data_IF_012291478669
#
_entry.id   IF_012291478669
#
_cell.length_a   1.000
_cell.length_b   1.000
_cell.length_c   1.000
_cell.angle_alpha   90.00
_cell.angle_beta   90.00
_cell.angle_gamma   90.00
#
_symmetry.space_group_name_H-M   'P 1'
#
loop_
_entity.id
_entity.type
_entity.pdbx_description
1 polymer ?
#
# COMPACT_ATOMS: atom_id res chain seq x y z
N UNK A 1 9.14 5.40 0.62
CA UNK A 1 10.91 5.50 1.24
C UNK A 1 10.24 5.02 2.46
N UNK A 2 11.22 5.11 3.85
CA UNK A 2 10.92 4.64 5.27
C UNK A 2 11.60 5.72 6.02
N UNK A 3 11.09 5.77 6.76
CA UNK A 3 11.43 7.01 8.23
C UNK A 3 12.07 5.97 8.82
N UNK A 4 13.25 6.17 9.00
CA UNK A 4 14.12 5.25 10.44
C UNK A 4 14.24 6.22 11.65
N UNK A 5 14.04 5.14 12.76
CA UNK A 5 14.25 5.74 13.36
C UNK A 5 14.87 4.55 14.32
N UNK A 6 15.81 5.09 15.44
CA UNK A 6 15.84 4.24 16.89
C UNK A 6 15.18 3.31 17.50
N UNK A 7 13.81 3.98 17.50
CA UNK A 7 12.77 3.67 18.31
C UNK A 7 12.19 2.18 17.15
N UNK A 8 12.16 2.62 15.77
CA UNK A 8 11.30 1.63 14.71
C UNK A 8 12.26 0.36 14.91
N UNK A 9 13.70 0.62 14.39
CA UNK A 9 14.51 -0.09 14.54
C UNK A 9 13.94 -1.17 15.87
N UNK A 10 14.18 -0.75 16.86
CA UNK A 10 13.60 -1.15 18.17
C UNK A 10 12.61 -2.57 18.50
N UNK A 11 11.11 -1.48 17.32
CA UNK A 11 10.37 -2.58 17.17
C UNK A 11 10.08 -3.72 16.26
N UNK A 12 11.04 -3.37 15.01
CA UNK A 12 11.73 -4.08 14.44
C UNK A 12 12.15 -5.54 14.70
N UNK A 13 12.93 -5.63 15.67
CA UNK A 13 14.32 -6.32 16.36
C UNK A 13 12.99 -7.13 17.29
N UNK A 14 12.09 -6.48 18.06
CA UNK A 14 11.10 -7.24 18.87
C UNK A 14 9.93 -7.84 17.71
N UNK A 15 9.79 -7.59 16.85
CA UNK A 15 8.42 -8.13 15.80
C UNK A 15 9.38 -9.56 15.39
N UNK A 16 11.15 -9.48 15.34
CA UNK A 16 11.77 -10.61 14.64
C UNK A 16 11.59 -11.73 15.72
N UNK A 17 11.84 -11.17 16.81
CA UNK A 17 11.89 -12.25 17.76
C UNK A 17 10.65 -13.27 18.24
N UNK A 18 9.52 -12.52 18.08
CA UNK A 18 8.32 -13.22 18.07
C UNK A 18 8.17 -13.93 16.93
N UNK A 19 8.45 -13.46 15.66
CA UNK A 19 8.08 -13.68 14.29
C UNK A 19 9.55 -14.15 13.73
N UNK A 20 10.58 -15.35 14.10
CA UNK A 20 11.58 -15.81 13.44
C UNK A 20 11.86 -15.72 12.30
N UNK A 21 10.43 -16.22 11.40
CA UNK A 21 11.05 -16.21 9.67
C UNK A 21 10.81 -14.84 9.02
N UNK A 22 10.36 -13.71 9.73
CA UNK A 22 9.98 -12.02 9.43
C UNK A 22 11.90 -12.28 9.51
N UNK A 23 12.55 -12.28 10.51
CA UNK A 23 14.26 -12.28 10.66
C UNK A 23 15.00 -13.11 9.40
N UNK A 24 14.72 -14.32 8.71
CA UNK A 24 15.12 -14.48 7.94
C UNK A 24 15.23 -13.82 6.40
N UNK A 25 14.24 -13.77 6.44
CA UNK A 25 13.42 -12.57 5.39
C UNK A 25 13.74 -11.27 5.35
N UNK A 26 14.13 -10.92 6.13
CA UNK A 26 14.33 -9.36 6.17
C UNK A 26 13.39 -8.54 6.26
N UNK A 27 11.85 -8.98 6.99
CA UNK A 27 10.77 -8.33 6.91
C UNK A 27 10.68 -7.73 8.10
N UNK A 28 9.55 -6.55 8.52
CA UNK A 28 9.68 -6.09 9.68
C UNK A 28 9.08 -4.24 9.50
N UNK A 29 9.31 -4.05 8.22
CA UNK A 29 9.51 -2.47 8.08
C UNK A 29 7.91 -2.69 7.28
N UNK A 30 7.66 -0.80 7.29
CA UNK A 30 6.47 -0.86 6.55
C UNK A 30 6.80 0.47 5.74
N UNK A 31 6.85 0.62 4.16
CA UNK A 31 6.94 1.27 3.41
C UNK A 31 5.66 2.78 3.80
N UNK A 32 6.60 3.87 3.51
CA UNK A 32 5.57 5.34 4.38
C UNK A 32 6.06 6.06 3.29
N UNK A 33 5.34 6.96 3.52
CA UNK A 33 5.31 8.21 2.36
C UNK A 33 6.78 9.19 3.12
N UNK A 34 7.62 10.22 2.53
CA UNK A 34 8.47 11.29 3.09
C UNK A 34 7.85 12.09 3.90
N UNK A 35 6.06 12.44 3.94
CA UNK A 35 5.56 13.37 4.90
C UNK A 35 4.15 12.10 5.42
N UNK A 36 3.85 12.58 6.36
CA UNK A 36 2.39 12.27 7.25
C UNK A 36 1.49 12.55 6.72
N UNK A 37 1.37 13.56 6.08
CA UNK A 37 0.25 14.31 4.94
C UNK A 37 -0.23 13.61 3.59
N UNK A 38 1.16 13.01 3.47
CA UNK A 38 0.93 12.19 1.92
C UNK A 38 0.44 11.11 2.60
N UNK A 39 0.88 10.32 3.25
CA UNK A 39 0.33 8.58 4.07
C UNK A 39 -0.85 9.17 3.93
N UNK A 40 -2.02 10.28 4.77
CA UNK A 40 -3.39 10.61 4.94
C UNK A 40 -4.01 10.36 3.71
N UNK A 41 -3.55 11.70 2.94
CA UNK A 41 -3.99 11.68 1.78
C UNK A 41 -4.41 10.19 0.90
N UNK A 42 -2.75 9.46 0.87
CA UNK A 42 -2.89 8.17 -0.29
C UNK A 42 -3.95 7.54 0.37
N UNK A 43 -4.25 7.05 1.72
CA UNK A 43 -4.89 6.87 2.38
C UNK A 43 -6.50 6.89 1.92
N UNK A 44 -6.68 8.23 2.14
CA UNK A 44 -8.01 8.71 1.40
C UNK A 44 -8.27 7.97 -0.42
N UNK A 45 -7.06 8.08 -1.16
CA UNK A 45 -7.37 7.74 -2.15
C UNK A 45 -7.31 5.94 -2.79
N UNK A 46 -6.92 5.62 -1.68
CA UNK A 46 -7.14 4.07 -1.43
C UNK A 46 -8.98 3.43 -1.01
N UNK A 47 -9.35 4.52 -0.34
CA UNK A 47 -10.85 3.98 0.14
C UNK A 47 -11.82 4.06 -1.01
N UNK A 48 -12.25 2.72 -1.10
CA UNK A 48 -13.01 2.64 -2.20
C UNK A 48 -12.92 2.93 -3.93
N UNK A 49 -11.34 2.54 -3.89
CA UNK A 49 -10.69 2.41 -5.05
C UNK A 49 -10.13 1.15 -5.80
N UNK A 50 -10.05 1.20 -7.07
CA UNK A 50 -8.97 -0.01 -7.33
C UNK A 50 -7.87 0.32 -7.43
N UNK A 51 -6.89 -0.53 -7.30
CA UNK A 51 -5.52 -0.08 -7.65
C UNK A 51 -4.68 0.90 -9.20
N UNK A 52 -5.36 0.69 -9.84
CA UNK A 52 -4.83 1.25 -11.05
C UNK A 52 -5.62 3.23 -11.07
N UNK A 53 -7.14 3.12 -10.40
CA UNK A 53 -7.11 4.27 -10.26
C UNK A 53 -6.67 5.10 -8.99
N UNK A 54 -6.15 4.58 -8.15
CA UNK A 54 -5.28 4.61 -7.23
C UNK A 54 -4.19 5.33 -7.18
N UNK A 55 -3.43 4.56 -8.20
CA UNK A 55 -2.20 5.13 -8.70
C UNK A 55 -2.43 6.70 -9.98
N UNK A 56 -3.24 6.17 -10.44
CA UNK A 56 -3.59 7.68 -11.60
C UNK A 56 -4.04 8.75 -10.88
N UNK A 57 -4.26 8.60 -9.50
CA UNK A 57 -5.11 10.06 -8.78
C UNK A 57 -3.20 10.49 -7.85
N UNK A 58 -2.96 9.23 -7.46
CA UNK A 58 -1.29 9.95 -6.47
C UNK A 58 -0.37 10.14 -8.06
N UNK A 59 -0.09 9.75 -8.84
CA UNK A 59 0.39 10.36 -9.93
C UNK A 59 0.16 12.06 -10.95
N UNK A 60 -1.24 12.07 -11.02
CA UNK A 60 -1.45 13.30 -11.08
C UNK A 60 -1.47 13.97 -10.37
N UNK A 61 -1.76 14.06 -8.94
CA UNK A 61 -1.08 14.51 -7.64
C UNK A 61 0.08 15.47 -7.79
N UNK A 62 1.33 14.06 -8.18
CA UNK A 62 2.72 14.92 -8.24
C UNK A 62 2.84 15.54 -9.72
N UNK A 63 2.19 15.27 -10.40
CA UNK A 63 2.36 15.80 -12.15
C UNK A 63 1.93 17.49 -11.96
N UNK A 64 0.57 17.98 -10.94
CA UNK A 64 0.10 19.03 -10.75
C UNK A 64 1.23 19.74 -9.56
N UNK A 65 1.94 18.92 -8.56
CA UNK A 65 2.79 19.43 -7.90
C UNK A 65 4.17 20.40 -8.73
N UNK A 66 4.61 19.48 -9.92
CA UNK A 66 5.38 20.04 -10.65
C UNK A 66 4.25 21.41 -11.98
N UNK A 67 3.41 21.17 -11.76
CA UNK A 67 2.71 22.63 -12.21
C UNK A 67 2.48 23.41 -11.90
N UNK A 68 2.21 23.56 -10.71
CA UNK A 68 2.48 24.62 -9.46
C UNK A 68 3.62 25.27 -9.31
N UNK A 69 4.93 24.60 -9.64
CA UNK A 69 6.40 25.13 -9.37
C UNK A 69 6.61 25.46 -10.91
N UNK A 70 6.58 25.43 -11.67
CA UNK A 70 6.87 25.59 -13.23
C UNK A 70 6.49 27.00 -13.55
N UNK A 71 7.79 28.33 -13.44
CA UNK A 71 7.23 29.64 -13.75
C UNK A 71 6.87 29.90 -14.86
N UNK A 72 6.58 28.59 -16.05
CA UNK A 72 6.71 29.18 -17.50
C UNK A 72 5.37 28.79 -17.82
N UNK A 73 4.52 29.36 -17.39
CA UNK A 73 3.31 29.82 -18.67
C UNK A 73 1.90 30.66 -18.11
N UNK A 74 1.94 31.28 -17.28
CA UNK A 74 1.26 32.35 -16.31
C UNK A 74 1.36 33.82 -17.32
N UNK A 75 2.07 33.43 -18.54
CA UNK A 75 1.98 35.51 -19.11
C UNK A 75 1.86 34.84 -20.68
N UNK A 76 0.27 34.70 -20.92
CA UNK A 76 -0.04 34.75 -22.21
C UNK A 76 -1.75 34.22 -22.00
N UNK A 77 -2.77 34.58 -21.07
CA UNK A 77 -3.86 34.59 -22.03
C UNK A 77 -4.17 35.18 -23.29
N UNK A 78 -4.60 34.71 -24.41
CA UNK A 78 -4.85 35.42 -25.63
C UNK A 78 -6.79 36.27 -25.03
N UNK A 79 -6.59 37.11 -25.33
CA UNK A 79 -8.00 38.28 -25.12
C UNK A 79 -8.88 37.36 -25.99
N UNK A 80 -10.32 37.16 -25.12
CA UNK A 80 -11.46 36.54 -25.85
C UNK A 80 -12.15 36.95 -27.21
N UNK A 81 -11.34 37.40 -28.11
CA UNK A 81 -11.67 37.70 -29.46
C UNK A 81 -10.43 37.30 -30.84
N UNK A 82 -10.62 36.16 -30.81
CA UNK A 82 -10.60 35.23 -32.41
C UNK A 82 -11.25 34.18 -32.64
N UNK A 83 -12.38 34.12 -32.85
CA UNK A 83 -12.78 32.87 -33.83
C UNK A 83 -12.27 32.66 -35.10
N UNK A 84 -11.09 31.99 -35.24
CA UNK A 84 -11.14 30.76 -36.31
C UNK A 84 -9.42 30.48 -36.53
N UNK A 85 -9.92 29.09 -37.04
CA UNK A 85 -8.32 28.55 -37.56
C UNK A 85 -7.12 28.49 -36.45
N UNK A 86 -7.59 26.71 -35.98
CA UNK A 86 -6.14 26.15 -36.38
C UNK A 86 -7.22 24.44 -36.13
N UNK A 87 -7.03 23.76 -37.40
CA UNK A 87 -7.36 22.65 -36.95
C UNK A 87 -6.19 21.82 -36.95
N UNK A 88 -5.90 20.96 -36.10
CA UNK A 88 -5.49 19.58 -36.37
C UNK A 88 -4.52 19.38 -35.55
N UNK A 89 -4.39 18.96 -34.07
CA UNK A 89 -4.04 17.66 -33.70
C UNK A 89 -4.56 17.29 -32.73
N UNK A 90 -5.67 16.24 -33.38
CA UNK A 90 -6.74 15.36 -32.04
C UNK A 90 -5.21 14.14 -31.44
N UNK A 91 -4.77 14.46 -30.32
CA UNK A 91 -4.62 13.84 -29.39
C UNK A 91 -5.83 12.98 -29.20
N UNK A 92 -5.53 11.33 -29.02
CA UNK A 92 -7.08 10.44 -28.61
C UNK A 92 -6.29 10.01 -27.09
N UNK A 93 -6.84 11.00 -26.12
CA UNK A 93 -6.81 10.50 -24.93
C UNK A 93 -8.25 9.35 -24.93
N UNK A 94 -7.85 8.43 -24.79
CA UNK A 94 -8.76 6.70 -24.74
C UNK A 94 -9.61 7.26 -23.41
N UNK A 95 -11.01 8.03 -23.83
CA UNK A 95 -12.04 7.95 -22.93
C UNK A 95 -12.28 6.61 -21.95
N UNK A 96 -11.37 6.60 -21.28
CA UNK A 96 -11.70 5.48 -19.99
C UNK A 96 -12.90 6.16 -18.83
N UNK A 97 -14.16 6.29 -18.89
CA UNK A 97 -14.76 6.96 -18.12
C UNK A 97 -15.20 5.68 -17.14
N UNK A 98 -14.99 5.35 -15.55
CA UNK A 98 -14.76 4.25 -14.74
C UNK A 98 -16.47 4.78 -14.35
N UNK A 99 -17.75 3.63 -15.08
CA UNK A 99 -18.51 3.43 -14.22
C UNK A 99 -18.75 2.87 -13.11
N UNK A 100 -18.24 3.56 -12.01
CA UNK A 100 -17.90 3.30 -10.38
C UNK A 100 -19.50 4.02 -9.76
N UNK A 101 -20.67 3.79 -9.49
CA UNK A 101 -21.57 4.02 -8.90
C UNK A 101 -20.91 4.54 -7.57
N UNK A 102 -21.25 5.77 -7.42
CA UNK A 102 -21.32 6.29 -6.19
C UNK A 102 -22.12 5.57 -4.69
N UNK A 103 -21.90 4.33 -4.13
CA UNK A 103 -22.70 3.92 -3.39
C UNK A 103 -23.00 5.18 -2.43
N UNK A 104 -24.22 5.15 -2.38
CA UNK A 104 -24.95 6.09 -0.99
C UNK A 104 -24.18 5.23 0.37
N UNK A 105 -23.33 5.98 1.11
CA UNK A 105 -23.05 6.10 2.31
C UNK A 105 -24.00 5.90 2.99
N UNK A 106 -24.76 5.03 3.99
CA UNK A 106 -26.39 5.21 4.26
C UNK A 106 -26.05 5.49 6.02
N UNK A 107 -25.72 6.90 6.14
CA UNK A 107 -25.43 7.40 7.41
C UNK A 107 -25.80 6.04 8.63
N UNK A 108 -24.99 5.28 8.98
CA UNK A 108 -24.95 4.41 10.26
C UNK A 108 -24.55 5.51 11.12
N UNK A 109 -25.27 5.25 12.68
CA UNK A 109 -25.08 5.75 13.45
C UNK A 109 -23.67 4.97 14.20
N UNK A 110 -22.80 6.34 15.39
CA UNK A 110 -21.71 5.58 15.84
C UNK A 110 -21.73 4.10 16.56
N UNK A 111 -21.54 3.61 16.18
CA UNK A 111 -21.40 1.96 17.01
C UNK A 111 -20.02 1.86 17.46
N UNK A 112 -19.77 1.90 19.08
CA UNK A 112 -18.51 1.55 19.96
C UNK A 112 -18.20 0.59 19.42
N UNK A 113 -16.94 0.83 18.48
CA UNK A 113 -16.06 -0.20 18.40
C UNK A 113 -14.94 -0.39 19.58
N UNK A 114 -15.45 -1.51 20.58
CA UNK A 114 -14.70 -1.89 21.33
C UNK A 114 -13.37 -2.61 21.13
N UNK A 115 -12.08 -2.02 21.36
CA UNK A 115 -10.95 -2.82 21.67
C UNK A 115 -11.21 -4.07 22.61
N UNK A 116 -11.34 -5.07 22.18
CA UNK A 116 -11.50 -6.09 23.31
C UNK A 116 -10.09 -6.35 24.27
N UNK A 117 -11.08 -5.74 25.55
CA UNK A 117 -10.31 -5.64 26.75
C UNK A 117 -9.45 -7.32 27.43
N UNK A 118 -9.53 -8.15 26.17
CA UNK A 118 -8.66 -9.21 26.67
C UNK A 118 -7.39 -9.23 26.51
N UNK A 119 -7.09 -8.09 25.89
CA UNK A 119 -5.47 -8.07 25.78
C UNK A 119 -4.63 -7.45 26.63
N UNK A 120 -5.43 -7.15 27.69
CA UNK A 120 -4.60 -6.27 28.92
C UNK A 120 -4.36 -7.12 29.88
N UNK A 121 -4.97 -7.82 30.44
CA UNK A 121 -4.52 -9.34 31.31
C UNK A 121 -3.21 -10.17 30.81
N UNK A 122 -3.03 -10.11 29.38
CA UNK A 122 -1.78 -10.70 28.89
C UNK A 122 -0.53 -10.39 28.57
N UNK A 123 -0.45 -8.77 28.95
CA UNK A 123 1.12 -7.90 29.31
C UNK A 123 1.37 -7.73 30.51
N UNK A 124 0.65 -8.05 31.42
CA UNK A 124 0.61 -8.31 33.03
C UNK A 124 1.40 -9.28 33.66
N UNK A 125 1.42 -10.59 32.27
CA UNK A 125 2.10 -11.89 32.54
C UNK A 125 3.60 -11.68 32.05
N UNK A 126 4.08 -10.39 31.23
CA UNK A 126 5.12 -10.58 30.52
C UNK A 126 5.89 -9.85 31.65
N UNK A 127 5.23 -8.71 31.97
CA UNK A 127 6.51 -7.76 33.16
C UNK A 127 6.61 -8.84 34.29
N UNK A 128 6.03 -9.62 34.70
CA UNK A 128 6.75 -10.50 35.98
C UNK A 128 7.62 -11.94 35.72
N UNK A 129 8.25 -11.70 34.39
CA UNK A 129 9.17 -13.00 34.39
C UNK A 129 10.57 -12.70 33.88
N UNK A 130 11.14 -12.24 34.82
CA UNK A 130 12.84 -11.86 34.97
C UNK A 130 12.87 -12.94 35.83
N UNK A 131 13.99 -14.04 35.00
CA UNK A 131 14.89 -14.41 36.07
C UNK A 131 14.79 -16.52 36.50
N UNK A 132 14.92 -17.50 36.22
CA UNK A 132 15.58 -18.45 36.80
C UNK A 132 14.94 -19.78 36.07
N UNK A 133 16.30 -20.66 35.31
CA UNK A 133 16.29 -22.31 35.66
C UNK A 133 15.19 -22.73 34.33
N UNK A 134 16.22 -23.51 33.43
CA UNK A 134 15.86 -24.68 32.53
C UNK A 134 15.47 -26.07 33.25
N UNK A 135 14.93 -26.86 32.75
CA UNK A 135 14.35 -26.81 30.99
C UNK A 135 13.46 -28.24 31.20
N UNK A 136 12.91 -28.38 30.00
CA UNK A 136 12.15 -29.16 29.06
C UNK A 136 10.71 -29.56 29.07
N UNK A 137 9.87 -29.18 27.99
CA UNK A 137 8.66 -29.42 27.27
C UNK A 137 9.01 -30.00 25.75
N UNK A 138 8.76 -31.34 25.46
CA UNK A 138 8.97 -31.06 23.60
C UNK A 138 7.22 -30.84 22.88
N UNK A 139 7.42 -30.24 22.54
CA UNK A 139 6.40 -30.07 21.62
C UNK A 139 6.27 -30.12 20.29
N UNK A 140 5.96 -31.22 19.56
CA UNK A 140 6.39 -31.63 18.13
C UNK A 140 5.20 -30.36 17.01
N UNK A 141 5.67 -29.87 15.78
CA UNK A 141 4.94 -29.55 14.87
C UNK A 141 4.57 -30.33 13.99
N UNK A 142 2.77 -30.07 13.91
CA UNK A 142 2.09 -31.39 13.09
C UNK A 142 2.44 -30.95 11.53
N UNK A 143 3.39 -31.05 10.73
CA UNK A 143 3.38 -31.22 9.17
C UNK A 143 4.33 -32.49 9.18
N UNK A 144 3.33 -33.17 7.97
CA UNK A 144 3.11 -34.49 7.68
C UNK A 144 4.25 -34.10 6.58
N UNK A 145 5.94 -35.21 6.67
CA UNK A 145 6.31 -35.35 5.87
C UNK A 145 5.79 -36.48 4.23
N UNK A 146 6.34 -36.52 3.78
CA UNK A 146 6.01 -37.19 2.76
C UNK A 146 7.67 -37.27 1.55
N UNK A 147 8.06 -38.24 1.52
CA UNK A 147 9.50 -38.67 1.37
C UNK A 147 9.15 -39.87 0.72
N UNK A 148 9.80 -40.25 -0.78
CA UNK A 148 11.07 -40.35 -0.98
C UNK A 148 11.04 -40.94 -2.42
N UNK A 149 12.49 -40.99 -3.34
CA UNK A 149 13.37 -41.20 -4.31
C UNK A 149 13.31 -40.74 -5.80
N UNK A 150 14.65 -40.28 -6.05
CA UNK A 150 15.88 -40.87 -5.99
C UNK A 150 17.27 -40.30 -6.89
N UNK A 151 18.31 -39.97 -6.23
CA UNK A 151 19.91 -39.56 -6.64
C UNK A 151 20.31 -39.28 -7.66
N UNK A 152 20.73 -38.17 -8.04
CA UNK A 152 22.48 -38.35 -7.82
C UNK A 152 23.35 -36.80 -7.98
N UNK A 153 23.67 -36.65 -6.76
CA UNK A 153 25.25 -36.32 -6.42
C UNK A 153 26.47 -35.88 -7.42
N UNK A 154 26.84 -34.79 -6.93
CA UNK A 154 28.07 -34.74 -6.06
C UNK A 154 28.87 -33.19 -5.88
N UNK A 155 29.91 -33.69 -4.96
CA UNK A 155 30.58 -33.46 -4.08
C UNK A 155 31.64 -32.52 -4.66
N UNK A 156 31.93 -31.11 -4.00
CA UNK A 156 33.25 -30.37 -3.61
C UNK A 156 32.80 -29.27 -2.92
N UNK A 157 33.15 -28.46 -1.56
CA UNK A 157 34.42 -28.98 -1.20
C UNK A 157 34.66 -27.30 -0.93
N UNK A 158 35.09 -26.59 0.46
CA UNK A 158 35.75 -25.57 0.64
C UNK A 158 36.71 -24.85 -0.28
N UNK A 159 36.99 -24.01 -0.29
CA UNK A 159 37.91 -22.86 -0.30
C UNK A 159 37.77 -21.57 0.28
N UNK A 160 38.20 -20.73 1.09
CA UNK A 160 38.00 -19.68 1.26
C UNK A 160 39.15 -18.83 0.24
N UNK A 161 38.93 -17.54 -0.42
CA UNK A 161 40.11 -16.63 -1.12
C UNK A 161 39.52 -15.71 -1.01
N UNK A 162 40.29 -14.47 0.10
CA UNK A 162 39.90 -13.08 -0.13
C UNK A 162 41.17 -12.29 -0.93
N UNK A 163 40.63 -11.58 -1.79
CA UNK A 163 41.36 -10.20 -2.76
C UNK A 163 40.73 -9.93 -3.96
N UNK A 164 40.97 -9.04 -4.65
CA UNK A 164 41.17 -7.27 -4.10
C UNK A 164 40.53 -6.37 -5.38
N UNK A 165 41.00 -5.52 -5.23
CA UNK A 165 40.36 -3.97 -6.19
C UNK A 165 40.73 -4.15 -7.04
N UNK A 166 40.02 -4.17 -8.26
CA UNK A 166 40.10 -4.23 -9.81
C UNK A 166 39.32 -2.43 -9.93
N UNK A 167 40.19 -1.66 -10.25
CA UNK A 167 39.19 -0.15 -10.82
C UNK A 167 39.49 -0.64 -12.63
N UNK A 168 38.08 -0.45 -13.18
CA UNK A 168 37.74 -0.27 -14.45
C UNK A 168 37.34 1.27 -14.76
N UNK A 169 38.13 1.93 -15.90
CA UNK A 169 37.45 2.75 -16.22
C UNK A 169 36.42 3.49 -17.20
N UNK A 170 36.32 4.75 -17.08
CA UNK A 170 34.67 5.19 -17.56
C UNK A 170 34.31 4.79 -19.09
N UNK A 171 33.29 3.89 -19.54
CA UNK A 171 33.12 4.67 -20.45
C UNK A 171 32.35 5.94 -21.03
N UNK A 172 33.39 6.78 -21.84
CA UNK A 172 32.43 7.60 -22.17
C UNK A 172 31.28 7.81 -22.86
N UNK A 173 29.98 7.81 -23.24
CA UNK A 173 28.96 8.03 -23.82
C UNK A 173 28.39 9.25 -24.15
N UNK A 174 28.65 9.85 -25.62
CA UNK A 174 28.42 10.92 -26.12
C UNK A 174 26.87 11.90 -25.66
N UNK A 175 27.10 12.49 -25.30
CA UNK A 175 25.26 12.90 -24.59
C UNK A 175 24.57 13.80 -25.53
N UNK A 176 25.06 14.33 -26.97
CA UNK A 176 24.43 14.87 -27.65
C UNK A 176 23.04 15.26 -28.51
N UNK A 177 22.52 13.28 -28.59
CA UNK A 177 21.83 13.37 -29.26
C UNK A 177 20.32 12.63 -28.49
N UNK A 178 20.16 12.68 -27.47
CA UNK A 178 19.19 12.18 -25.98
C UNK A 178 18.49 13.73 -25.79
N UNK A 179 18.68 14.64 -25.88
CA UNK A 179 18.56 15.72 -25.33
C UNK A 179 17.28 16.27 -25.75
N UNK A 180 16.74 15.50 -26.70
CA UNK A 180 14.79 16.27 -27.19
C UNK A 180 13.98 15.14 -27.04
N UNK A 181 14.08 13.99 -26.35
CA UNK A 181 13.06 13.32 -25.45
C UNK A 181 12.83 12.92 -24.62
N UNK A 182 13.37 13.73 -23.65
CA UNK A 182 13.48 13.51 -21.76
C UNK A 182 12.92 14.69 -21.57
N UNK A 183 12.23 15.34 -21.79
CA UNK A 183 11.67 16.78 -21.13
C UNK A 183 10.14 16.49 -20.34
N UNK A 184 9.34 15.30 -20.84
CA UNK A 184 8.44 15.21 -20.82
C UNK A 184 7.67 13.94 -19.19
N UNK A 185 8.71 13.64 -19.05
CA UNK A 185 9.03 12.03 -17.80
C UNK A 185 9.25 12.86 -16.18
N UNK A 186 9.10 14.16 -16.44
CA UNK A 186 9.64 14.19 -14.84
C UNK A 186 8.50 14.09 -14.06
N UNK A 187 8.35 13.17 -13.34
CA UNK A 187 7.03 13.61 -11.92
C UNK A 187 7.49 14.45 -11.00
N UNK A 188 6.48 15.70 -10.72
CA UNK A 188 6.52 16.36 -9.58
C UNK A 188 7.05 15.51 -8.00
N UNK A 189 7.22 16.19 -6.91
CA UNK A 189 7.14 15.65 -5.98
C UNK A 189 5.73 16.00 -5.29
N UNK A 190 5.27 15.12 -4.02
CA UNK A 190 4.04 14.92 -3.88
C UNK A 190 3.39 16.22 -3.15
N UNK A 191 2.13 17.27 -3.76
CA UNK A 191 1.59 18.68 -3.08
C UNK A 191 2.09 18.54 -1.49
N UNK A 192 2.19 19.53 -1.17
CA UNK A 192 2.64 19.91 0.09
C UNK A 192 1.20 20.34 0.33
N UNK A 193 0.65 20.49 1.73
CA UNK A 193 -0.10 21.18 2.23
C UNK A 193 -0.77 22.66 2.09
N UNK A 194 0.25 23.10 1.75
CA UNK A 194 0.17 24.59 1.86
C UNK A 194 0.05 24.95 -0.60
N UNK A 195 0.53 24.05 -1.05
CA UNK A 195 0.23 24.05 -2.36
C UNK A 195 -1.39 23.58 -2.55
N UNK A 196 -1.59 22.62 -1.69
CA UNK A 196 -3.25 22.44 -2.32
C UNK A 196 -4.19 22.97 -1.29
N UNK A 197 -3.71 24.09 -0.33
CA UNK A 197 -4.68 24.30 0.36
C UNK A 197 -5.81 25.98 -0.20
N UNK A 198 -4.74 26.86 -1.10
CA UNK A 198 -5.16 27.27 -2.32
C UNK A 198 -5.81 27.26 -3.21
N UNK A 199 -6.19 26.24 -3.72
CA UNK A 199 -6.95 25.66 -4.57
C UNK A 199 -8.43 25.56 -4.67
N UNK A 200 -8.88 25.70 -6.07
CA UNK A 200 -10.24 25.15 -5.94
C UNK A 200 -10.68 23.62 -6.10
N UNK A 201 -11.63 23.33 -5.45
CA UNK A 201 -12.51 21.82 -5.14
C UNK A 201 -12.05 21.49 -6.47
N UNK A 202 -13.58 22.17 -7.38
CA UNK A 202 -13.52 22.09 -8.40
C UNK A 202 -12.57 21.81 -9.27
N UNK A 203 -11.56 22.11 -9.65
CA UNK A 203 -9.97 22.26 -10.25
C UNK A 203 -9.31 20.89 -9.63
N UNK A 204 -9.41 20.97 -8.47
CA UNK A 204 -8.48 19.81 -8.00
C UNK A 204 -9.20 18.52 -8.58
N UNK A 205 -10.37 18.38 -7.76
CA UNK A 205 -11.39 17.00 -8.29
C UNK A 205 -11.11 17.30 -9.94
N UNK A 206 -11.57 18.27 -10.67
CA UNK A 206 -11.36 17.57 -12.13
C UNK A 206 -9.73 17.30 -12.26
N UNK A 207 -8.30 18.11 -12.26
CA UNK A 207 -7.12 17.90 -12.79
C UNK A 207 -6.84 16.59 -12.24
N UNK A 208 -7.18 16.16 -10.97
CA UNK A 208 -6.35 15.14 -10.60
C UNK A 208 -7.31 13.75 -10.51
N UNK A 209 -8.65 13.92 -11.32
CA UNK A 209 -9.48 12.46 -11.41
C UNK A 209 -10.28 12.46 -9.94
N UNK A 210 -10.24 13.48 -8.76
CA UNK A 210 -10.29 12.67 -7.53
C UNK A 210 -11.68 12.40 -7.15
N UNK A 211 -12.63 13.19 -7.90
CA UNK A 211 -13.75 13.26 -7.64
C UNK A 211 -14.72 13.87 -6.29
N UNK A 212 -15.14 13.53 -5.13
CA UNK A 212 -15.86 13.54 -3.99
C UNK A 212 -14.44 13.72 -3.11
N UNK A 213 -13.47 13.16 -3.06
CA UNK A 213 -12.24 13.28 -2.10
C UNK A 213 -11.70 14.69 -2.52
N UNK A 214 -11.47 15.31 -3.19
CA UNK A 214 -10.61 16.65 -3.77
C UNK A 214 -11.07 17.47 -2.57
N UNK A 215 -12.71 17.82 -2.33
CA UNK A 215 -13.20 18.56 -0.99
C UNK A 215 -12.06 18.68 0.26
N UNK A 216 -12.61 16.91 0.87
CA UNK A 216 -11.38 15.98 1.84
C UNK A 216 -10.19 16.45 1.99
N UNK A 217 -9.77 16.51 1.04
CA UNK A 217 -8.02 17.12 0.90
C UNK A 217 -8.26 18.75 0.70
N UNK A 218 -8.74 18.90 0.28
CA UNK A 218 -8.17 21.00 0.28
C UNK A 218 -9.19 21.04 2.19
N UNK A 219 -9.64 20.23 2.62
CA UNK A 219 -10.24 20.56 3.97
C UNK A 219 -8.92 20.21 4.66
N UNK A 220 -8.69 18.98 4.32
CA UNK A 220 -7.13 18.50 5.31
C UNK A 220 -6.05 19.15 5.36
N UNK A 221 -5.91 19.97 3.60
CA UNK A 221 -4.42 20.72 3.84
C UNK A 221 -4.82 22.16 4.14
N UNK A 222 -5.79 22.68 4.25
CA UNK A 222 -6.30 23.87 5.06
C UNK A 222 -6.37 23.54 6.29
N UNK A 223 -6.62 22.85 7.28
CA UNK A 223 -6.56 22.58 8.73
C UNK A 223 -5.35 22.43 9.02
N UNK A 224 -4.13 22.32 8.46
CA UNK A 224 -2.97 22.24 8.80
C UNK A 224 -2.60 23.32 8.34
N UNK A 225 -2.40 23.86 7.22
CA UNK A 225 -2.42 25.21 7.35
C UNK A 225 -2.82 26.05 8.46
N UNK A 226 -4.01 25.97 8.64
CA UNK A 226 -4.22 27.11 9.19
C UNK A 226 -3.73 27.09 10.67
N UNK A 227 -3.17 25.57 11.27
CA UNK A 227 -3.01 24.91 12.41
C UNK A 227 -3.75 24.35 13.13
N UNK A 228 -5.03 23.98 12.74
CA UNK A 228 -6.10 23.29 13.28
C UNK A 228 -6.20 21.83 13.54
N UNK A 229 -4.72 21.27 12.59
CA UNK A 229 -4.47 19.87 12.57
C UNK A 229 -2.81 19.95 12.65
N UNK A 230 -2.46 19.69 13.53
CA UNK A 230 -0.87 19.72 13.85
C UNK A 230 0.05 18.58 13.79
N UNK A 231 0.55 18.16 12.15
CA UNK A 231 1.18 17.11 12.04
C UNK A 231 2.31 16.83 12.65
N UNK A 232 3.30 17.67 13.54
CA UNK A 232 4.10 17.09 14.13
C UNK A 232 3.82 17.02 15.36
N UNK A 233 3.09 17.18 15.98
CA UNK A 233 2.17 16.92 17.45
C UNK A 233 2.07 15.47 17.43
N UNK A 234 1.30 15.18 16.38
CA UNK A 234 0.33 13.92 16.08
C UNK A 234 1.98 12.98 15.86
N UNK A 235 3.08 12.80 15.15
CA UNK A 235 4.21 12.14 14.74
C UNK A 235 4.57 12.09 16.09
N UNK A 236 5.23 13.14 17.07
CA UNK A 236 5.71 13.47 18.17
C UNK A 236 4.98 12.18 19.48
N UNK A 237 3.77 12.67 19.60
CA UNK A 237 3.00 11.74 20.25
C UNK A 237 2.69 10.11 20.03
N UNK A 238 2.95 9.80 18.98
CA UNK A 238 3.53 8.91 18.45
C UNK A 238 4.73 8.16 17.85
N UNK A 239 5.64 8.80 18.85
CA UNK A 239 6.87 7.76 18.34
C UNK A 239 7.21 6.94 19.33
N UNK A 240 6.38 6.72 20.79
CA UNK A 240 6.55 5.80 21.63
C UNK A 240 5.29 5.10 21.37
N UNK A 241 4.59 4.68 20.41
CA UNK A 241 3.19 3.93 20.53
C UNK A 241 2.60 3.22 21.81
N UNK A 242 1.85 3.33 22.86
CA UNK A 242 1.23 2.62 23.47
C UNK A 242 -0.34 1.95 23.20
N UNK A 243 -0.80 0.77 23.75
CA UNK A 243 -2.23 0.38 23.60
C UNK A 243 -3.18 1.26 23.46
N UNK A 244 -2.57 2.41 25.19
CA UNK A 244 -3.78 3.12 25.88
C UNK A 244 -3.86 4.39 24.89
N UNK A 245 -2.94 4.86 23.93
CA UNK A 245 -2.81 5.82 23.14
C UNK A 245 -3.47 5.81 22.05
N UNK A 246 -3.81 4.24 21.39
CA UNK A 246 -4.46 4.35 19.81
C UNK A 246 -5.82 4.48 20.07
N UNK A 247 -6.57 4.21 20.82
CA UNK A 247 -7.79 5.05 21.20
C UNK A 247 -8.49 6.31 20.96
N UNK A 248 -7.42 7.22 22.34
CA UNK A 248 -7.82 8.30 21.43
C UNK A 248 -6.83 9.42 20.51
N UNK A 249 -5.68 8.39 19.81
CA UNK A 249 -5.12 8.64 18.58
C UNK A 249 -6.15 8.47 17.28
N UNK A 250 -7.13 7.87 17.52
CA UNK A 250 -7.93 6.98 16.58
C UNK A 250 -9.56 7.73 16.45
N UNK A 251 -9.86 8.19 17.52
CA UNK A 251 -10.44 9.41 17.86
C UNK A 251 -10.29 10.69 17.54
N UNK A 252 -9.14 11.33 17.53
CA UNK A 252 -8.87 12.24 17.00
C UNK A 252 -8.78 12.45 15.86
N UNK A 253 -8.17 11.50 14.59
CA UNK A 253 -8.11 11.00 13.64
C UNK A 253 -9.50 11.15 13.45
N UNK A 254 -10.86 10.79 13.67
CA UNK A 254 -11.95 10.48 13.29
C UNK A 254 -12.73 11.49 13.25
N UNK A 255 -12.47 12.57 13.57
CA UNK A 255 -12.80 13.80 13.37
C UNK A 255 -12.44 14.92 11.73
N UNK A 256 -11.04 14.23 11.22
CA UNK A 256 -10.96 14.55 10.12
C UNK A 256 -12.20 14.15 9.03
N UNK A 257 -12.21 14.99 8.07
CA UNK A 257 -13.41 14.85 7.25
C UNK A 257 -13.17 13.22 6.41
N UNK A 258 -13.45 11.98 5.74
CA UNK A 258 -13.23 11.06 5.15
C UNK A 258 -12.04 10.11 6.01
N UNK A 259 -11.76 10.38 7.44
CA UNK A 259 -11.33 9.46 7.90
C UNK A 259 -12.27 8.29 8.71
N UNK A 260 -12.46 7.32 8.35
CA UNK A 260 -13.13 6.16 8.91
C UNK A 260 -12.11 4.95 9.51
N UNK A 261 -12.79 4.16 10.09
CA UNK A 261 -12.06 3.12 10.79
C UNK A 261 -10.85 2.75 10.22
N UNK A 262 -11.14 2.31 8.66
CA UNK A 262 -9.72 1.89 7.89
C UNK A 262 -9.04 2.68 7.46
N UNK A 263 -9.56 4.53 7.40
CA UNK A 263 -7.97 5.54 6.95
C UNK A 263 -7.36 5.34 8.38
N UNK A 264 -8.30 5.63 9.69
CA UNK A 264 -7.99 5.77 10.81
C UNK A 264 -6.53 4.77 11.16
N UNK A 265 -6.97 3.44 11.03
CA UNK A 265 -6.52 2.37 11.39
C UNK A 265 -4.60 1.89 10.08
N UNK A 266 -5.42 2.54 9.30
CA UNK A 266 -3.73 2.82 8.16
C UNK A 266 -2.78 3.67 8.45
N UNK A 267 -3.20 4.77 8.72
CA UNK A 267 -2.48 6.16 9.23
C UNK A 267 -1.71 5.96 10.69
N UNK A 268 -2.03 5.44 11.16
CA UNK A 268 -1.80 5.07 12.74
C UNK A 268 -0.78 3.98 12.70
N UNK A 269 -1.02 2.91 11.95
CA UNK A 269 -0.27 1.67 11.71
C UNK A 269 1.50 2.28 10.99
N UNK A 270 1.22 3.30 9.75
CA UNK A 270 2.13 4.42 9.17
C UNK A 270 3.09 5.34 10.41
N UNK A 271 2.38 5.58 11.58
CA UNK A 271 2.66 5.87 12.60
C UNK A 271 3.27 5.10 13.39
N UNK A 272 3.26 3.78 13.59
CA UNK A 272 4.12 2.77 14.02
C UNK A 272 3.04 1.39 14.97
N UNK A 273 1.60 1.73 14.96
CA UNK A 273 0.60 1.06 15.75
C UNK A 273 0.16 0.10 14.84
N UNK A 274 1.00 -1.77 15.02
CA UNK A 274 0.97 -2.49 14.37
C UNK A 274 -0.01 -3.53 15.07
N UNK A 275 -1.03 -3.11 16.25
CA UNK A 275 -1.59 -4.00 16.64
C UNK A 275 -3.21 -4.21 16.69
N UNK A 276 -3.13 -3.27 15.19
CA UNK A 276 -4.45 -3.05 14.54
C UNK A 276 -4.04 -3.54 13.02
N UNK A 277 -4.88 -4.66 12.59
CA UNK A 277 -4.81 -4.87 11.16
C UNK A 277 -6.02 -3.21 10.28
N UNK A 278 -5.34 -2.75 9.08
CA UNK A 278 -6.58 -2.53 8.39
C UNK A 278 -7.92 -2.94 7.74
N UNK A 279 -8.60 -3.35 8.24
CA UNK A 279 -9.15 -4.60 6.94
C UNK A 279 -9.76 -3.94 6.11
N UNK A 280 -9.65 -4.69 4.71
CA UNK A 280 -10.63 -4.31 3.98
C UNK A 280 -11.09 -5.64 2.95
N UNK A 281 -10.52 -5.35 1.68
CA UNK A 281 -11.46 -6.12 0.74
C UNK A 281 -10.49 -7.52 0.22
N UNK A 282 -8.90 -7.02 0.24
CA UNK A 282 -7.79 -7.77 0.30
C UNK A 282 -7.65 -8.36 1.23
N UNK A 283 -7.75 -7.71 2.96
CA UNK A 283 -7.84 -9.02 3.86
C UNK A 283 -8.61 -9.97 4.05
N UNK A 284 -9.81 -9.59 3.64
CA UNK A 284 -10.92 -10.62 3.25
C UNK A 284 -10.19 -11.89 2.28
N UNK A 285 -10.06 -11.52 1.11
CA UNK A 285 -9.37 -12.28 -0.08
C UNK A 285 -8.08 -12.80 0.17
N UNK A 286 -7.37 -12.42 0.93
CA UNK A 286 -5.82 -13.24 1.57
C UNK A 286 -6.42 -13.99 2.79
N UNK A 287 -7.64 -13.86 4.14
CA UNK A 287 -7.76 -14.96 5.05
C UNK A 287 -8.79 -16.13 4.20
N UNK A 288 -9.21 -15.69 3.27
CA UNK A 288 -9.82 -16.58 2.35
C UNK A 288 -8.94 -17.51 1.51
N UNK A 289 -8.03 -17.07 0.95
CA UNK A 289 -6.90 -18.03 0.08
C UNK A 289 -5.69 -18.47 0.96
N UNK A 290 -5.61 -18.26 1.81
CA UNK A 290 -4.18 -18.47 2.76
C UNK A 290 -4.51 -19.45 3.86
N UNK A 291 -5.51 -18.75 4.93
CA UNK A 291 -6.19 -19.24 5.77
C UNK A 291 -7.70 -20.46 5.31
N UNK A 292 -7.80 -20.20 4.77
CA UNK A 292 -9.35 -21.04 4.12
C UNK A 292 -10.46 -20.63 4.80
N UNK A 293 -10.32 -19.23 5.43
CA UNK A 293 -11.40 -18.53 6.17
C UNK A 293 -12.57 -17.99 5.25
N UNK A 294 -13.79 -18.02 5.13
CA UNK A 294 -14.52 -17.57 4.30
C UNK A 294 -15.11 -16.16 5.97
N UNK A 295 -14.24 -15.06 5.47
CA UNK A 295 -14.81 -13.77 6.21
C UNK A 295 -15.61 -12.53 5.38
N UNK A 296 -16.38 -11.85 5.79
CA UNK A 296 -17.14 -10.88 5.76
C UNK A 296 -17.04 -9.60 6.41
N UNK A 297 -17.12 -8.35 6.11
CA UNK A 297 -16.98 -7.14 6.51
C UNK A 297 -17.61 -7.35 7.85
N UNK A 298 -18.13 -8.13 8.09
CA UNK A 298 -18.94 -8.45 10.04
C UNK A 298 -18.25 -9.10 10.90
N UNK A 299 -17.51 -10.13 10.05
CA UNK A 299 -16.39 -10.63 11.21
C UNK A 299 -15.00 -10.97 10.30
N UNK A 300 -14.72 -10.08 9.56
CA UNK A 300 -13.36 -10.28 9.35
C UNK A 300 -12.08 -9.81 10.37
N UNK A 301 -12.78 -8.40 11.53
CA UNK A 301 -11.88 -8.52 12.62
C UNK A 301 -11.61 -9.40 13.91
N UNK A 302 -12.49 -10.27 13.87
CA UNK A 302 -12.83 -11.10 15.22
C UNK A 302 -11.26 -12.55 14.22
N UNK A 303 -11.51 -12.57 12.86
CA UNK A 303 -11.41 -14.01 11.99
C UNK A 303 -9.54 -13.50 12.22
N UNK A 304 -9.33 -11.81 12.07
CA UNK A 304 -7.62 -11.43 11.56
C UNK A 304 -6.94 -11.44 13.67
N UNK A 305 -8.35 -11.18 14.22
CA UNK A 305 -7.68 -11.49 15.83
C UNK A 305 -7.00 -12.73 16.43
N UNK A 306 -8.21 -14.25 15.72
CA UNK A 306 -7.57 -15.57 15.81
C UNK A 306 -6.66 -16.03 15.34
N UNK A 307 -6.04 -15.62 14.11
CA UNK A 307 -5.06 -16.05 13.17
C UNK A 307 -3.75 -14.97 14.02
N UNK A 308 -3.98 -13.72 14.05
CA UNK A 308 -2.64 -12.48 14.14
C UNK A 308 -2.84 -12.80 15.35
N UNK A 309 -3.65 -12.95 16.57
CA UNK A 309 -3.30 -12.09 17.64
C UNK A 309 -2.14 -12.50 18.64
N UNK A 310 -2.05 -13.84 18.48
CA UNK A 310 -0.89 -14.53 18.65
C UNK A 310 0.62 -13.44 18.39
N UNK A 311 0.56 -12.03 17.57
CA UNK A 311 1.73 -11.57 17.47
C UNK A 311 1.87 -10.24 17.72
N UNK A 312 0.52 -10.69 19.03
CA UNK A 312 0.54 -8.72 19.69
C UNK A 312 2.16 -8.66 20.22
N UNK A 313 2.37 -6.88 20.42
CA UNK A 313 1.41 -6.21 19.47
C UNK A 313 1.60 -5.51 18.41
N UNK A 314 2.24 -6.57 17.39
CA UNK A 314 3.01 -6.91 15.96
C UNK A 314 1.66 -7.18 14.86
N UNK A 315 0.42 -7.51 15.18
CA UNK A 315 -0.27 -8.39 14.58
C UNK A 315 -0.30 -7.72 12.94
N UNK A 316 -0.18 -6.66 12.53
CA UNK A 316 0.01 -6.08 10.96
C UNK A 316 1.61 -6.61 10.65
N UNK A 317 2.14 -6.42 11.30
CA UNK A 317 3.07 -7.34 10.59
C UNK A 317 3.22 -8.31 9.89
N UNK A 318 3.14 -9.01 10.91
CA UNK A 318 2.92 -10.99 10.76
C UNK A 318 1.88 -10.74 9.59
N UNK A 319 0.69 -10.25 9.10
CA UNK A 319 0.01 -10.18 8.22
C UNK A 319 0.45 -9.46 7.08
N UNK A 320 1.20 -8.28 7.18
CA UNK A 320 2.05 -8.16 6.50
C UNK A 320 3.00 -8.75 5.48
N UNK A 321 3.46 -9.50 6.27
CA UNK A 321 4.94 -10.41 5.78
C UNK A 321 3.76 -11.49 5.01
N UNK A 322 2.99 -12.02 5.76
CA UNK A 322 2.38 -13.04 4.83
C UNK A 322 1.57 -12.99 3.69
N UNK A 323 1.16 -12.03 3.90
CA UNK A 323 0.52 -11.12 2.54
C UNK A 323 1.61 -11.01 1.23
N UNK A 324 2.98 -10.20 1.93
CA UNK A 324 4.06 -10.03 1.21
C UNK A 324 4.58 -11.51 0.68
N UNK A 325 4.83 -12.23 1.19
CA UNK A 325 5.26 -13.76 0.73
C UNK A 325 4.37 -14.46 -0.35
N UNK A 326 2.88 -14.21 0.30
CA UNK A 326 1.88 -14.96 -0.80
C UNK A 326 1.79 -14.58 -2.30
N UNK A 327 2.41 -13.11 -2.09
CA UNK A 327 2.82 -11.83 -3.46
C UNK A 327 3.97 -12.47 -4.25
N UNK A 328 4.94 -12.75 -3.22
CA UNK A 328 6.56 -13.06 -3.86
C UNK A 328 5.94 -14.54 -4.73
N UNK A 329 5.72 -15.33 -3.80
CA UNK A 329 5.13 -16.94 -4.88
C UNK A 329 4.25 -17.23 -6.11
N UNK A 330 3.68 -15.86 -6.06
CA UNK A 330 2.65 -15.66 -7.18
C UNK A 330 3.27 -14.46 -8.39
N UNK A 331 4.76 -14.04 -8.05
CA UNK A 331 4.92 -13.27 -9.33
C UNK A 331 6.60 -13.08 -8.77
N UNK A 332 7.32 -13.66 -8.65
CA UNK A 332 8.54 -13.82 -7.95
C UNK A 332 8.93 -12.94 -7.09
N UNK A 333 10.77 -12.62 -6.57
CA UNK A 333 10.97 -12.12 -5.67
C UNK A 333 10.49 -10.24 -5.96
N UNK A 334 10.32 -9.38 -5.26
CA UNK A 334 9.50 -8.30 -5.80
C UNK A 334 10.78 -7.07 -5.76
N UNK A 335 11.80 -7.26 -5.28
CA UNK A 335 13.04 -7.17 -4.47
C UNK A 335 14.07 -6.80 -6.16
N UNK A 336 13.49 -7.69 -7.33
CA UNK A 336 14.55 -8.60 -8.36
C UNK A 336 13.61 -8.19 -9.49
N UNK A 337 12.02 -7.49 -9.27
CA UNK A 337 11.40 -6.97 -10.41
C UNK A 337 11.42 -5.66 -10.76
N UNK A 338 11.21 -5.15 -11.89
CA UNK A 338 11.56 -4.07 -12.65
C UNK A 338 10.52 -3.18 -11.53
N UNK A 339 10.58 -1.75 -11.80
CA UNK A 339 9.80 -0.68 -11.18
C UNK A 339 8.65 -0.42 -11.59
N UNK A 340 8.31 -0.21 -13.39
CA UNK A 340 7.42 -0.41 -13.80
C UNK A 340 6.64 -1.30 -14.22
N UNK A 341 7.17 -2.92 -13.50
CA UNK A 341 6.03 -3.82 -13.06
C UNK A 341 5.43 -4.07 -11.83
N UNK A 342 6.10 -3.09 -11.05
CA UNK A 342 5.28 -3.10 -9.48
C UNK A 342 3.51 -2.43 -9.41
N UNK A 343 2.78 -2.15 -10.76
CA UNK A 343 1.70 -1.76 -10.44
C UNK A 343 0.82 -3.26 -11.23
N UNK A 344 1.62 -3.84 -11.52
CA UNK A 344 0.93 -5.12 -11.56
C UNK A 344 0.72 -6.29 -10.74
N UNK A 345 1.05 -5.96 -9.58
CA UNK A 345 1.36 -6.75 -8.34
C UNK A 345 0.02 -6.48 -7.60
N UNK A 346 -1.02 -6.98 -7.87
CA UNK A 346 -2.17 -6.81 -7.52
C UNK A 346 -3.54 -8.30 -7.70
N UNK A 347 -4.47 -8.91 -6.66
CA UNK A 347 -4.73 -9.49 -7.00
C UNK A 347 -5.44 -10.13 -8.32
N UNK A 348 -6.25 -8.60 -8.91
CA UNK A 348 -6.84 -8.54 -10.16
C UNK A 348 -5.64 -9.52 -11.40
N UNK A 349 -4.73 -9.05 -10.97
CA UNK A 349 -3.36 -9.98 -12.44
C UNK A 349 -3.31 -11.38 -11.72
N UNK A 350 -3.53 -11.95 -10.55
CA UNK A 350 -3.28 -12.82 -10.14
C UNK A 350 -4.40 -13.92 -10.62
N UNK A 351 -5.03 -14.11 -11.35
CA UNK A 351 -6.54 -15.05 -11.81
C UNK A 351 -5.70 -15.35 -12.99
N UNK A 352 -5.34 -16.41 -13.41
CA UNK A 352 -5.46 -17.26 -14.29
C UNK A 352 -5.92 -16.76 -15.83
N UNK A 353 -5.48 -16.39 -16.61
CA UNK A 353 -6.54 -16.33 -17.90
C UNK A 353 -7.32 -17.24 -18.00
N UNK A 354 -8.66 -16.96 -17.90
CA UNK A 354 -9.55 -18.05 -18.42
C UNK A 354 -8.74 -18.42 -19.97
N UNK A 355 -8.49 -19.54 -20.30
CA UNK A 355 -8.65 -20.36 -21.40
C UNK A 355 -9.82 -19.42 -22.50
N UNK A 356 -9.43 -18.90 -22.94
CA UNK A 356 -10.99 -18.36 -23.89
C UNK A 356 -11.70 -19.22 -24.74
N UNK A 357 -12.64 -18.66 -24.31
CA UNK A 357 -13.57 -19.75 -24.70
C UNK A 357 -13.56 -20.27 -26.63
N UNK A 358 -13.24 -21.42 -26.56
CA UNK A 358 -13.31 -22.13 -27.67
C UNK A 358 -14.31 -21.60 -28.15
N UNK A 359 -14.54 -20.71 -29.70
CA UNK A 359 -16.14 -20.09 -30.25
C UNK A 359 -16.44 -21.52 -30.44
N UNK A 360 -17.52 -22.37 -29.99
CA UNK A 360 -18.18 -23.14 -30.67
C UNK A 360 -18.54 -22.71 -32.35
N UNK A 361 -18.03 -23.26 -33.54
CA UNK A 361 -18.15 -23.29 -34.35
C UNK A 361 -19.37 -23.55 -34.63
N UNK A 362 -20.72 -22.62 -34.75
CA UNK A 362 -22.01 -23.15 -35.16
C UNK A 362 -21.48 -24.33 -36.56
N UNK A 363 -21.95 -25.01 -36.32
CA UNK A 363 -22.06 -26.25 -37.71
C UNK A 363 -23.73 -25.66 -37.96
N UNK A 364 -23.37 -24.98 -39.17
CA UNK A 364 -24.77 -24.66 -39.95
C UNK A 364 -25.77 -26.12 -40.54
N UNK A 365 -26.35 -27.54 -40.36
CA UNK A 365 -26.68 -27.50 -41.54
C UNK A 365 -27.30 -27.22 -42.57
N UNK A 366 -26.91 -27.17 -43.13
CA UNK A 366 -27.45 -27.02 -45.09
C UNK A 366 -26.20 -27.87 -45.98
N UNK A 367 -26.71 -28.85 -46.04
CA UNK A 367 -26.37 -29.51 -47.18
C UNK A 367 -26.84 -31.18 -47.71
N UNK A 368 -27.80 -31.16 -47.53
CA UNK A 368 -28.79 -32.38 -48.25
C UNK A 368 -28.17 -32.45 -49.55
N UNK A 369 -27.49 -33.56 -50.18
CA UNK A 369 -28.04 -33.94 -51.42
C UNK A 369 -26.08 -34.46 -52.77
N UNK A 370 -26.36 -36.01 -52.38
CA UNK A 370 -25.15 -36.38 -53.24
C UNK A 370 -24.64 -37.61 -52.92
N UNK A 371 -25.54 -39.14 -52.96
CA UNK A 371 -24.92 -40.84 -53.11
C UNK A 371 -25.19 -41.27 -51.82
#
# INVERSE_FOLDING_TARGET
MVRLSVEENKRVKQFQEICGEAKDRGLGRVFRSPTLFEDMVKCMLLCNCQWSRTLSMAEALCELQLELNCPSSAASFPDPDNQNQLKGVTFKSEHFTPRTPAGKESRKRAGAYGCSRKLLERLTEVEEIIDIGKPGVTVTPAFSVGEEVLKKSNLCRDTTEVCDVGTSAPFNLDPSEDRKLSSFNQLGNFPSPKELASLDESFLAKRCGLGYRAGRIIKLAKGIVEGSIQLKELEEACSNPSLSDYDKMAEQLREIDGFGPFTCANVLMCLGYYHVIPTDSETIRHLKQVHARTSTIQNVQRDVENIYGKYAPFQFLAYWSEVWHFYEERFGKLSEMPHSEYKLITAANMRRKRNGKCKKLKITSAEKLGV
#
